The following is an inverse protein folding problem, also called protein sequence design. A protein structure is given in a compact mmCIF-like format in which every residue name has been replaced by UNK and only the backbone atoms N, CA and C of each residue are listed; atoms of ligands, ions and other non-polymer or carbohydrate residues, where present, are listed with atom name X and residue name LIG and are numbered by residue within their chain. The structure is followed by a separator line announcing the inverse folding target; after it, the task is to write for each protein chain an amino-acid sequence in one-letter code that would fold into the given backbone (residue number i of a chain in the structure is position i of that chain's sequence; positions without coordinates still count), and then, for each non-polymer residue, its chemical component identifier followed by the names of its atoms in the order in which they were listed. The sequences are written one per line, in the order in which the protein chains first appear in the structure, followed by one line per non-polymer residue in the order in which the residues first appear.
data_IF_551843183799
#
_entry.id   IF_551843183799
#
_cell.length_a   1.000
_cell.length_b   1.000
_cell.length_c   1.000
_cell.angle_alpha   90.00
_cell.angle_beta   90.00
_cell.angle_gamma   90.00
#
_symmetry.space_group_name_H-M   'P 1'
#
loop_
_entity.id
_entity.type
_entity.pdbx_description
1 polymer ?
#
# COMPACT_ATOMS: atom_id res chain seq x y z
N UNK A 1 6.15 15.34 1.27
CA UNK A 1 5.55 15.03 2.81
C UNK A 1 6.43 13.42 3.12
N UNK A 2 5.99 12.84 4.21
CA UNK A 2 6.08 11.20 4.36
C UNK A 2 5.18 10.50 3.53
N UNK A 3 4.15 11.23 3.57
CA UNK A 3 3.01 10.49 2.69
C UNK A 3 3.04 9.96 1.60
N UNK A 4 3.66 11.18 1.00
CA UNK A 4 3.74 11.10 -0.41
C UNK A 4 4.69 10.35 -1.10
N UNK A 5 5.80 10.63 -0.43
CA UNK A 5 6.66 9.22 -0.64
C UNK A 5 6.64 7.87 -0.02
N UNK A 6 5.58 7.78 0.38
CA UNK A 6 4.74 6.63 0.69
C UNK A 6 4.13 5.86 -0.34
N UNK A 7 3.33 7.15 -0.68
CA UNK A 7 2.53 6.51 -1.92
C UNK A 7 3.21 6.84 -3.25
N UNK A 8 4.33 7.12 -3.67
CA UNK A 8 5.29 7.06 -4.48
C UNK A 8 6.05 5.94 -4.52
N UNK A 9 6.18 5.37 -2.96
CA UNK A 9 7.14 3.77 -3.62
C UNK A 9 5.71 2.80 -3.77
N UNK A 10 4.84 3.10 -2.99
CA UNK A 10 3.45 1.60 -3.13
C UNK A 10 3.47 1.75 -4.61
N UNK A 11 3.25 2.78 -5.37
CA UNK A 11 2.79 3.18 -6.78
C UNK A 11 4.01 2.46 -7.55
N UNK A 12 5.24 2.55 -7.33
CA UNK A 12 6.55 2.21 -8.23
C UNK A 12 6.26 0.40 -7.91
N UNK A 13 6.70 0.36 -6.37
CA UNK A 13 6.77 -1.52 -6.46
C UNK A 13 5.40 -2.29 -6.42
N UNK A 14 4.25 -1.35 -6.83
CA UNK A 14 2.71 -1.87 -6.93
C UNK A 14 3.06 -3.20 -5.45
N UNK A 15 3.50 -2.68 -4.41
CA UNK A 15 3.33 -3.30 -3.21
C UNK A 15 2.88 -2.77 -2.23
N UNK A 16 2.03 -3.00 -1.38
CA UNK A 16 1.13 -1.82 -0.25
C UNK A 16 1.48 -2.78 1.24
N UNK A 17 2.25 -2.81 2.57
CA UNK A 17 2.19 -3.32 3.16
C UNK A 17 2.63 -2.89 4.31
N UNK A 18 1.90 -2.81 5.05
CA UNK A 18 3.17 -1.93 6.68
C UNK A 18 4.25 -1.92 7.16
N UNK A 19 4.70 -3.37 6.87
CA UNK A 19 6.10 -3.84 7.16
C UNK A 19 7.12 -3.28 5.63
N UNK A 20 6.41 -3.42 4.75
CA UNK A 20 7.06 -3.13 3.53
C UNK A 20 7.27 -1.26 3.68
N UNK A 21 6.16 -0.77 4.00
CA UNK A 21 6.48 1.12 3.85
C UNK A 21 7.40 1.17 5.03
N UNK A 22 7.86 0.94 6.23
CA UNK A 22 8.45 0.61 7.46
C UNK A 22 9.93 0.55 6.99
N UNK A 23 10.15 -0.20 6.26
CA UNK A 23 11.17 -0.33 5.61
C UNK A 23 12.18 0.13 4.91
N UNK A 24 11.46 0.55 3.94
CA UNK A 24 11.51 1.13 2.46
C UNK A 24 11.60 3.02 3.02
N UNK A 25 10.73 3.63 3.98
CA UNK A 25 10.92 5.20 4.13
C UNK A 25 11.64 5.01 5.57
N UNK A 26 12.00 3.94 6.27
CA UNK A 26 12.76 3.94 7.57
C UNK A 26 12.29 4.55 8.87
N UNK A 27 10.91 4.16 9.33
CA UNK A 27 10.34 4.94 9.92
C UNK A 27 9.90 3.58 11.02
N UNK A 28 9.27 4.35 11.84
CA UNK A 28 9.00 3.19 12.87
C UNK A 28 7.52 3.02 12.59
N UNK A 29 6.58 1.42 13.32
CA UNK A 29 5.95 1.12 12.67
C UNK A 29 4.51 1.38 12.31
N UNK A 30 4.33 1.92 13.61
CA UNK A 30 3.17 2.92 14.07
C UNK A 30 2.71 4.04 13.01
N UNK A 31 4.13 4.62 12.31
CA UNK A 31 4.08 6.05 11.52
C UNK A 31 3.69 5.20 9.81
N UNK A 32 4.40 3.98 10.04
CA UNK A 32 4.14 3.23 8.36
C UNK A 32 2.49 2.71 8.53
N UNK A 33 2.36 2.27 9.69
CA UNK A 33 0.14 1.89 9.63
C UNK A 33 -0.47 2.94 9.67
N UNK A 34 -0.33 4.20 10.60
CA UNK A 34 -0.90 5.52 10.13
C UNK A 34 -0.95 6.04 8.31
N UNK A 35 -0.24 5.95 7.87
CA UNK A 35 0.30 6.48 6.68
C UNK A 35 -0.38 5.36 5.55
N UNK A 36 0.06 3.79 5.55
CA UNK A 36 -1.01 2.98 5.34
C UNK A 36 -2.51 3.00 5.46
N UNK A 37 -2.93 3.41 6.60
CA UNK A 37 -4.49 3.68 6.75
C UNK A 37 -5.24 4.79 6.02
N UNK A 38 -4.27 6.10 6.19
CA UNK A 38 -4.52 6.93 5.46
C UNK A 38 -4.66 7.16 3.81
N UNK A 39 -3.80 5.87 2.99
CA UNK A 39 -3.67 5.72 1.65
C UNK A 39 -4.67 4.69 1.64
N UNK A 40 -5.58 3.88 2.42
CA UNK A 40 -6.96 3.72 2.32
C UNK A 40 -8.14 4.25 2.26
N UNK A 41 -8.13 5.46 3.38
CA UNK A 41 -8.92 6.05 3.38
C UNK A 41 -9.33 7.50 2.28
N UNK A 42 -7.94 7.60 1.60
CA UNK A 42 -8.01 8.22 0.64
C UNK A 42 -8.11 7.13 -0.65
N UNK A 43 -8.30 5.97 -0.51
CA UNK A 43 -8.80 5.12 -2.04
C UNK A 43 -7.59 4.74 -2.70
N UNK A 44 -6.06 5.40 -2.06
CA UNK A 44 -5.05 4.63 -2.61
C UNK A 44 -4.55 3.55 -2.89
N UNK A 45 -4.90 2.76 -1.56
CA UNK A 45 -5.37 1.25 -1.32
C UNK A 45 -6.05 0.72 -0.56
N UNK A 46 -6.93 -0.70 -1.02
CA UNK A 46 -7.50 -1.25 -0.62
C UNK A 46 -7.39 -1.73 0.56
N UNK A 47 -8.54 -2.58 1.23
CA UNK A 47 -8.41 -3.44 2.39
C UNK A 47 -7.20 -4.43 2.15
N UNK A 48 -7.19 -4.59 3.65
CA UNK A 48 -5.83 -5.70 3.72
C UNK A 48 -6.31 -7.07 3.80
N UNK A 49 -5.75 -7.64 2.67
CA UNK A 49 -5.96 -9.11 2.88
C UNK A 49 -5.54 -10.08 3.81
N UNK A 50 -5.76 -11.54 4.25
CA UNK A 50 -5.58 -12.13 4.97
C UNK A 50 -4.03 -11.94 5.51
N UNK A 51 -3.18 -11.75 4.36
CA UNK A 51 -1.63 -12.15 4.31
C UNK A 51 -0.79 -10.74 4.76
N UNK A 52 -1.85 -9.41 5.04
CA UNK A 52 -1.23 -8.06 5.77
C UNK A 52 -1.19 -7.47 4.27
N UNK A 53 -1.31 -7.78 2.98
CA UNK A 53 -1.06 -7.33 1.85
C UNK A 53 -2.48 -6.44 1.31
N UNK A 54 -1.85 -5.01 1.13
CA UNK A 54 -3.28 -4.28 0.40
C UNK A 54 -3.27 -4.09 -1.25
N UNK A 55 -4.03 -4.28 -1.58
CA UNK A 55 -4.46 -4.08 -3.24
C UNK A 55 -4.04 -2.34 -3.49
N UNK A 56 -3.60 -2.44 -4.45
CA UNK A 56 -3.23 -0.86 -5.07
C UNK A 56 -4.45 -0.09 -5.74
N UNK A 57 -4.74 1.21 -5.35
CA UNK A 57 -6.35 0.87 -6.45
C UNK A 57 -6.11 2.28 -7.53
N UNK A 58 -5.03 2.98 -6.96
CA UNK A 58 -4.63 4.46 -7.48
C UNK A 58 -3.27 4.36 -8.43
N UNK A 59 -3.23 4.62 -9.45
CA UNK A 59 -2.03 4.14 -10.70
C UNK A 59 -2.39 3.84 -11.75
N UNK A 60 -3.41 3.28 -12.56
CA UNK A 60 -3.54 3.21 -14.18
C UNK A 60 -3.53 1.87 -14.09
N UNK A 61 -3.17 0.89 -13.29
CA UNK A 61 -3.21 -0.66 -13.13
C UNK A 61 -3.84 -1.09 -12.55
N UNK A 62 -5.50 -1.53 -13.10
CA UNK A 62 -6.09 -2.30 -12.50
C UNK A 62 -5.03 -3.90 -12.31
N UNK A 63 -5.19 -4.13 -10.98
CA UNK A 63 -4.23 -5.66 -10.94
C UNK A 63 -4.62 -6.52 -11.85
N UNK A 64 -4.78 -6.80 -12.97
CA UNK A 64 -5.18 -7.71 -13.73
C UNK A 64 -4.93 -9.99 -13.26
N UNK A 65 -4.56 -9.66 -12.30
CA UNK A 65 -3.73 -10.73 -11.66
C UNK A 65 -4.36 -11.12 -10.29
N UNK A 66 -5.97 -10.55 -9.68
CA UNK A 66 -6.45 -10.85 -9.16
C UNK A 66 -7.84 -11.25 -8.60
N UNK A 67 -7.72 -11.89 -10.07
CA UNK A 67 -9.42 -12.56 -10.99
C UNK A 67 -9.50 -13.66 -11.79
N UNK A 68 -8.26 -14.49 -11.40
CA UNK A 68 -8.11 -15.41 -12.07
C UNK A 68 -8.13 -16.82 -11.18
N UNK A 69 -9.00 -17.37 -10.86
CA UNK A 69 -8.47 -18.29 -9.09
C UNK A 69 -10.25 -18.68 -8.90
N UNK A 70 -10.91 -19.52 -10.19
CA UNK A 70 -12.05 -20.30 -10.09
C UNK A 70 -12.27 -21.03 -8.59
#
# INVERSE_FOLDING_TARGET
DLYDRAVAVVLRDKKCSTSYVQRRLQVGYNKAASLVERMEKEGVVGPANHAGKRQILVGGGVDRGAFDGE
#
